data_IF_987190563236
#
_entry.id   IF_987190563236
#
_cell.length_a   1.000
_cell.length_b   1.000
_cell.length_c   1.000
_cell.angle_alpha   90.00
_cell.angle_beta   90.00
_cell.angle_gamma   90.00
#
_symmetry.space_group_name_H-M   'P 1'
#
loop_
_entity.id
_entity.type
_entity.pdbx_description
1 polymer ?
#
# COMPACT_ATOMS: atom_id res chain seq x y z
N UNK A 1 14.99 -2.72 15.53
CA UNK A 1 13.66 -3.10 15.01
C UNK A 1 13.03 -1.85 14.38
N UNK A 2 13.18 -0.92 15.69
CA UNK A 2 12.10 0.57 15.36
C UNK A 2 12.46 1.51 13.89
N UNK A 3 14.19 1.38 13.71
CA UNK A 3 14.30 1.96 12.10
C UNK A 3 14.05 0.97 11.02
N UNK A 4 13.80 -0.40 11.32
CA UNK A 4 12.66 -0.99 10.44
C UNK A 4 11.54 -0.42 10.18
N UNK A 5 10.86 -0.50 11.40
CA UNK A 5 9.39 -0.19 11.22
C UNK A 5 9.21 0.98 10.69
N UNK A 6 9.84 2.22 11.28
CA UNK A 6 10.27 3.57 10.09
C UNK A 6 10.00 3.80 8.98
N UNK A 7 11.19 2.74 8.38
CA UNK A 7 11.67 3.02 6.72
C UNK A 7 10.80 2.46 6.33
N UNK A 8 10.16 1.03 6.97
CA UNK A 8 8.63 0.54 6.19
C UNK A 8 7.78 1.14 5.71
N UNK A 9 7.32 2.28 7.03
CA UNK A 9 6.20 3.07 7.33
C UNK A 9 6.41 4.21 5.63
N UNK A 10 7.93 5.02 5.82
CA UNK A 10 8.17 5.75 4.98
C UNK A 10 8.19 5.36 3.60
N UNK A 11 8.59 3.46 3.31
CA UNK A 11 8.76 2.97 2.15
C UNK A 11 7.14 3.21 1.64
N UNK A 12 6.39 2.40 1.94
CA UNK A 12 5.23 2.38 2.00
C UNK A 12 4.22 3.08 1.96
N UNK A 13 4.48 4.31 2.39
CA UNK A 13 3.72 6.37 2.32
C UNK A 13 4.04 6.34 0.89
N UNK A 14 4.84 6.17 -0.26
CA UNK A 14 5.66 7.08 -1.15
C UNK A 14 3.93 5.91 -2.35
N UNK A 15 3.49 5.31 -2.03
CA UNK A 15 2.19 4.83 -2.67
C UNK A 15 1.10 5.55 -2.72
N UNK A 16 0.97 6.41 -1.28
CA UNK A 16 -0.33 7.19 -0.93
C UNK A 16 -0.38 8.51 -1.06
N UNK A 17 1.33 9.26 -1.18
CA UNK A 17 1.17 10.62 -1.27
C UNK A 17 0.12 11.89 -2.19
N UNK A 18 0.01 11.20 -3.50
CA UNK A 18 -0.72 11.23 -4.49
C UNK A 18 -1.75 11.51 -4.35
N UNK A 19 -2.88 10.67 -3.27
CA UNK A 19 -4.22 10.07 -3.32
C UNK A 19 -4.83 11.85 -2.81
N UNK A 20 -4.64 12.14 -1.65
CA UNK A 20 -5.20 13.36 -1.46
C UNK A 20 -4.92 15.08 -2.15
N UNK A 21 -3.83 14.98 -3.23
CA UNK A 21 -3.57 15.80 -4.10
C UNK A 21 -4.41 16.01 -5.85
N UNK A 22 -5.05 14.81 -5.75
CA UNK A 22 -5.59 15.00 -6.90
C UNK A 22 -6.46 15.90 -7.42
N UNK A 23 -6.80 16.26 -6.92
CA UNK A 23 -7.70 17.91 -7.58
C UNK A 23 -6.35 18.51 -7.51
N UNK A 24 -5.82 19.07 -6.84
CA UNK A 24 -4.70 20.13 -7.19
C UNK A 24 -3.59 19.83 -7.95
N UNK A 25 -3.51 18.48 -8.45
CA UNK A 25 -2.38 17.78 -9.47
C UNK A 25 -3.01 17.93 -10.64
N UNK A 26 -4.54 17.75 -10.98
CA UNK A 26 -5.67 17.96 -12.16
C UNK A 26 -5.44 19.03 -12.72
N UNK A 27 -5.66 20.03 -11.42
CA UNK A 27 -5.20 21.56 -11.99
C UNK A 27 -4.49 22.45 -12.21
N UNK A 28 -3.05 21.79 -11.82
CA UNK A 28 -1.59 21.93 -11.85
C UNK A 28 -1.54 21.30 -13.51
N UNK A 29 -1.84 20.43 -13.78
CA UNK A 29 -1.61 19.79 -14.99
C UNK A 29 -2.51 19.99 -16.16
N UNK A 30 -3.52 20.62 -15.71
CA UNK A 30 -5.02 21.22 -16.81
C UNK A 30 -5.36 19.71 -17.35
N UNK A 31 -5.51 18.54 -16.62
CA UNK A 31 -6.27 17.82 -17.52
C UNK A 31 -7.38 16.79 -16.38
N UNK A 32 -8.15 16.18 -16.97
CA UNK A 32 -9.77 15.78 -16.60
C UNK A 32 -9.10 14.94 -15.21
N UNK A 33 -10.68 14.99 -14.54
CA UNK A 33 -10.58 14.00 -13.63
C UNK A 33 -10.14 13.01 -13.74
N UNK A 34 -10.91 12.31 -14.62
CA UNK A 34 -10.80 10.61 -14.89
C UNK A 34 -9.11 11.03 -15.33
N UNK A 35 -8.36 12.06 -15.93
CA UNK A 35 -7.36 11.44 -16.48
C UNK A 35 -6.10 11.29 -14.88
N UNK A 36 -6.48 12.52 -14.58
CA UNK A 36 -5.69 12.69 -12.95
C UNK A 36 -5.73 11.39 -12.07
N UNK A 37 -6.80 10.69 -11.75
CA UNK A 37 -7.32 9.73 -11.06
C UNK A 37 -6.28 8.65 -11.80
N UNK A 38 -5.96 8.67 -12.84
CA UNK A 38 -5.16 7.53 -13.27
C UNK A 38 -3.69 7.33 -12.20
N UNK A 39 -3.26 8.31 -11.82
CA UNK A 39 -1.91 7.86 -11.37
C UNK A 39 -1.95 7.39 -10.21
N UNK A 40 -3.06 7.07 -9.42
CA UNK A 40 -3.16 6.32 -8.22
C UNK A 40 -3.11 4.85 -9.17
N UNK A 41 -3.73 4.66 -10.31
CA UNK A 41 -3.44 3.00 -10.91
C UNK A 41 -2.15 2.96 -11.27
N UNK A 42 -1.32 4.19 -11.97
CA UNK A 42 0.27 4.38 -12.15
C UNK A 42 0.78 3.76 -11.12
N UNK A 43 0.96 3.68 -9.99
CA UNK A 43 1.32 3.92 -8.93
C UNK A 43 1.18 2.27 -7.87
N UNK A 44 -0.10 1.93 -8.69
CA UNK A 44 -0.43 0.37 -8.17
C UNK A 44 -0.30 -0.61 -8.79
N UNK A 45 0.05 -0.13 -10.48
CA UNK A 45 0.69 -1.25 -11.49
C UNK A 45 2.08 -0.91 -11.49
N UNK A 46 2.86 -0.20 -10.88
CA UNK A 46 4.25 -0.35 -10.75
C UNK A 46 4.72 -0.88 -9.13
N UNK A 47 4.04 -0.87 -8.28
CA UNK A 47 3.89 -1.58 -7.31
C UNK A 47 4.02 -3.01 -7.44
N UNK A 48 2.50 -3.82 -8.62
CA UNK A 48 2.60 -4.77 -8.96
C UNK A 48 3.28 -5.36 -9.48
N UNK A 49 4.07 -4.78 -10.04
CA UNK A 49 5.52 -5.03 -11.09
C UNK A 49 6.60 -4.68 -10.47
N UNK A 50 6.79 -4.15 -9.47
CA UNK A 50 7.69 -4.50 -8.27
C UNK A 50 7.86 -5.51 -7.84
N UNK A 51 6.55 -6.03 -6.91
CA UNK A 51 6.08 -7.19 -6.27
C UNK A 51 6.56 -8.40 -6.77
N UNK A 52 6.06 -8.19 -8.07
CA UNK A 52 6.71 -9.38 -9.02
C UNK A 52 7.88 -9.90 -9.30
N UNK A 53 8.61 -8.70 -9.65
CA UNK A 53 10.14 -8.79 -10.30
C UNK A 53 10.71 -8.37 -9.08
N UNK A 54 10.91 -7.19 -8.74
CA UNK A 54 12.19 -6.72 -7.54
C UNK A 54 11.91 -7.37 -6.18
N UNK A 55 10.94 -8.08 -5.70
CA UNK A 55 10.79 -8.75 -4.17
C UNK A 55 11.35 -10.34 -4.58
N UNK A 56 11.16 -10.82 -5.16
CA UNK A 56 12.04 -12.01 -5.58
C UNK A 56 13.36 -12.03 -5.73
N UNK A 57 13.88 -11.41 -6.21
CA UNK A 57 15.71 -10.32 -5.80
C UNK A 57 16.20 -10.32 -4.66
N UNK A 58 15.23 -10.28 -3.64
CA UNK A 58 15.61 -10.42 -2.25
C UNK A 58 16.33 -11.69 -1.75
N UNK A 59 15.60 -12.69 -2.60
CA UNK A 59 16.54 -14.08 -1.94
C UNK A 59 17.75 -14.87 -2.83
N UNK A 60 17.94 -13.72 -4.02
CA UNK A 60 19.09 -13.69 -4.97
C UNK A 60 20.14 -12.62 -4.33
N UNK A 61 20.06 -11.60 -3.95
CA UNK A 61 20.91 -10.68 -3.97
C UNK A 61 20.67 -10.35 -2.40
N UNK A 62 21.97 -9.60 -1.55
CA UNK A 62 22.09 -9.20 -0.52
C UNK A 62 21.33 -7.96 -0.33
N UNK A 63 20.50 -8.39 0.81
CA UNK A 63 18.94 -7.62 1.14
C UNK A 63 19.59 -6.21 1.49
N UNK A 64 20.36 -5.91 2.23
CA UNK A 64 20.96 -4.88 2.39
C UNK A 64 20.90 -3.82 1.41
N UNK A 65 21.77 -4.28 0.22
CA UNK A 65 21.96 -3.63 -0.55
C UNK A 65 20.45 -3.32 -1.53
N UNK A 66 19.63 -4.39 -1.79
CA UNK A 66 18.37 -4.25 -2.70
C UNK A 66 17.40 -3.36 -2.17
N UNK A 67 17.33 -3.28 -0.57
CA UNK A 67 16.71 -2.14 -0.02
C UNK A 67 17.34 -1.02 -0.09
N UNK A 68 18.53 -0.76 0.00
CA UNK A 68 19.29 0.85 -0.07
C UNK A 68 19.21 1.00 -1.80
N UNK A 69 19.12 0.49 -2.46
CA UNK A 69 18.98 0.87 -4.22
C UNK A 69 18.05 1.13 -4.45
N UNK A 70 16.59 -0.05 -4.17
CA UNK A 70 14.75 0.66 -4.16
C UNK A 70 14.78 1.72 -3.73
N UNK A 71 15.10 2.04 -2.38
CA UNK A 71 15.13 3.10 -1.51
C UNK A 71 15.95 4.29 -2.68
N UNK A 72 16.80 4.21 -2.75
CA UNK A 72 17.41 5.41 -4.06
C UNK A 72 16.66 5.66 -5.12
N UNK A 73 16.45 4.66 -5.90
CA UNK A 73 15.43 4.78 -7.18
C UNK A 73 14.05 4.84 -6.71
N UNK A 74 13.41 5.04 -5.48
CA UNK A 74 12.28 6.05 -5.27
C UNK A 74 12.09 7.52 -5.03
N UNK A 75 13.34 7.12 -4.65
CA UNK A 75 13.48 8.79 -4.11
C UNK A 75 14.41 9.79 -5.77
N UNK A 76 14.99 9.17 -6.69
CA UNK A 76 15.04 10.03 -7.52
C UNK A 76 13.84 10.00 -8.28
N UNK A 77 13.06 8.69 -8.50
CA UNK A 77 11.62 8.94 -9.05
C UNK A 77 10.29 9.90 -8.54
N UNK A 78 10.51 10.16 -7.07
CA UNK A 78 9.73 11.46 -6.65
C UNK A 78 10.80 13.02 -6.77
N UNK A 79 11.87 13.25 -6.82
CA UNK A 79 12.44 13.91 -7.44
C UNK A 79 11.73 14.28 -8.94
N UNK A 80 11.84 13.39 -9.78
CA UNK A 80 11.44 13.92 -11.17
C UNK A 80 9.87 14.08 -10.95
N UNK A 81 9.11 13.11 -10.06
CA UNK A 81 7.72 13.78 -9.88
C UNK A 81 7.39 15.38 -9.29
N UNK A 82 8.09 15.66 -8.42
CA UNK A 82 8.37 17.02 -8.32
C UNK A 82 8.74 17.93 -9.17
N UNK A 83 9.98 17.73 -10.01
CA UNK A 83 10.16 18.47 -11.11
C UNK A 83 8.97 18.24 -12.19
N UNK A 84 8.30 17.57 -12.60
CA UNK A 84 7.65 17.03 -13.65
C UNK A 84 6.97 18.47 -14.63
N UNK A 85 7.01 18.44 -15.19
CA UNK A 85 6.35 19.73 -16.33
C UNK A 85 4.71 19.24 -16.74
N UNK A 86 4.89 17.82 -17.07
CA UNK A 86 4.03 17.88 -17.21
C UNK A 86 3.02 16.32 -16.89
N UNK A 87 1.69 16.41 -17.13
CA UNK A 87 1.04 14.77 -17.00
C UNK A 87 1.73 13.78 -16.86
N UNK A 88 2.00 13.56 -18.26
CA UNK A 88 2.77 12.43 -18.58
C UNK A 88 4.38 11.56 -17.91
N UNK A 89 5.05 12.96 -17.86
CA UNK A 89 5.88 12.80 -16.99
C UNK A 89 6.25 12.14 -15.55
N UNK A 90 5.20 13.09 -14.88
CA UNK A 90 4.41 13.08 -13.75
C UNK A 90 3.67 11.20 -13.59
N UNK A 91 3.22 10.98 -14.46
CA UNK A 91 2.48 9.56 -14.66
C UNK A 91 3.68 8.42 -14.88
N UNK A 92 4.53 8.65 -15.41
CA UNK A 92 5.95 7.47 -15.75
C UNK A 92 6.90 7.60 -14.54
N UNK A 93 7.08 8.82 -13.77
CA UNK A 93 7.40 8.97 -12.69
C UNK A 93 7.09 8.19 -11.47
N UNK A 94 5.99 8.30 -11.36
CA UNK A 94 5.00 7.40 -10.61
C UNK A 94 4.92 6.07 -10.68
N UNK A 95 4.95 5.52 -12.05
CA UNK A 95 4.89 4.53 -12.24
C UNK A 95 6.17 3.53 -11.42
N UNK A 96 7.38 4.34 -11.84
CA UNK A 96 8.66 4.11 -11.51
C UNK A 96 8.80 4.37 -9.54
N UNK A 97 7.61 5.28 -9.36
CA UNK A 97 7.87 5.05 -7.66
C UNK A 97 7.57 4.00 -7.27
N UNK A 98 6.34 3.42 -7.86
CA UNK A 98 5.61 2.46 -7.71
C UNK A 98 6.27 0.81 -7.72
N UNK A 99 7.02 0.65 -8.58
CA UNK A 99 8.07 -0.47 -8.92
C UNK A 99 9.11 -0.22 -7.78
N UNK A 100 9.79 0.72 -7.54
CA UNK A 100 10.87 0.90 -6.47
C UNK A 100 10.52 1.21 -4.95
N UNK A 101 9.03 1.65 -4.94
CA UNK A 101 8.70 0.90 -3.22
C UNK A 101 8.57 0.32 -2.64
N UNK A 102 9.06 -1.26 -3.29
CA UNK A 102 8.97 -2.65 -2.65
C UNK A 102 9.25 -2.62 -1.03
N UNK A 103 10.71 -1.80 -1.08
CA UNK A 103 11.53 -2.25 -0.03
C UNK A 103 11.03 -2.60 1.26
N UNK A 104 9.66 -1.69 1.73
CA UNK A 104 8.96 -2.64 3.07
C UNK A 104 8.70 -4.35 2.68
N UNK A 105 8.60 -4.73 1.34
CA UNK A 105 8.18 -6.03 1.07
C UNK A 105 9.65 -7.06 1.49
N UNK A 106 10.68 -6.49 1.19
CA UNK A 106 12.09 -7.36 1.78
C UNK A 106 12.55 -6.71 3.12
N UNK A 107 11.95 -6.35 3.82
CA UNK A 107 12.54 -5.54 5.44
C UNK A 107 12.04 -6.51 6.35
N UNK A 108 10.25 -6.61 6.21
CA UNK A 108 9.65 -7.52 6.70
C UNK A 108 10.29 -9.20 6.85
N UNK A 109 10.49 -9.86 5.79
CA UNK A 109 11.43 -10.99 6.12
C UNK A 109 12.65 -10.98 6.46
N UNK A 110 13.36 -9.73 6.35
CA UNK A 110 14.93 -9.67 6.93
C UNK A 110 14.83 -9.09 8.29
N UNK A 111 13.89 -8.64 8.91
CA UNK A 111 13.56 -8.60 10.29
C UNK A 111 13.18 -9.63 10.91
N UNK A 112 12.36 -10.56 10.24
CA UNK A 112 12.18 -11.89 10.75
C UNK A 112 13.82 -13.12 10.65
N UNK A 113 13.84 -12.51 10.24
CA UNK A 113 15.32 -13.58 9.74
C UNK A 113 15.85 -12.92 10.98
N UNK A 114 16.58 -11.33 11.16
CA UNK A 114 17.11 -11.27 12.14
C UNK A 114 16.86 -11.40 13.73
N UNK A 115 15.37 -11.89 14.29
CA UNK A 115 15.01 -11.76 15.54
C UNK A 115 15.30 -13.31 15.80
N UNK A 116 15.29 -13.29 17.24
CA UNK A 116 15.54 -14.83 18.00
C UNK A 116 13.94 -15.22 17.72
N UNK A 117 14.52 -16.43 17.54
CA UNK A 117 13.16 -17.42 17.69
C UNK A 117 11.35 -17.16 18.10
N UNK A 118 11.92 -16.85 19.47
CA UNK A 118 10.89 -16.48 20.49
C UNK A 118 10.32 -14.85 20.14
N UNK A 119 11.02 -14.26 19.64
CA UNK A 119 10.88 -12.70 19.51
C UNK A 119 10.42 -12.12 18.06
N UNK A 120 10.18 -13.12 16.94
CA UNK A 120 9.93 -13.04 15.37
C UNK A 120 8.47 -12.75 15.57
N UNK A 121 7.25 -12.44 15.73
CA UNK A 121 6.34 -12.14 15.93
C UNK A 121 5.86 -10.97 16.74
N UNK A 122 7.09 -10.42 17.70
CA UNK A 122 6.62 -9.07 18.03
C UNK A 122 7.46 -8.11 17.49
N UNK A 123 8.47 -8.42 16.71
CA UNK A 123 9.64 -7.87 15.67
C UNK A 123 9.10 -7.54 14.30
N UNK A 124 8.32 -8.46 13.73
CA UNK A 124 7.48 -8.45 12.54
C UNK A 124 6.27 -7.61 13.21
N UNK A 125 5.63 -7.78 14.03
CA UNK A 125 4.39 -7.01 14.58
C UNK A 125 5.04 -5.61 14.19
N UNK A 126 6.48 -5.43 15.24
CA UNK A 126 6.56 -3.80 15.05
C UNK A 126 6.75 -2.99 13.61
N UNK A 127 7.44 -3.61 13.17
CA UNK A 127 7.42 -3.12 11.43
C UNK A 127 6.07 -3.71 10.82
N UNK A 128 5.46 -4.25 11.14
CA UNK A 128 4.10 -3.98 10.36
C UNK A 128 3.12 -3.20 10.73
N UNK A 129 3.32 -2.68 12.09
CA UNK A 129 2.85 -1.37 12.90
C UNK A 129 3.35 -0.12 12.20
N UNK A 130 4.83 -0.25 12.32
CA UNK A 130 5.11 1.17 11.62
C UNK A 130 4.94 1.43 9.86
N UNK A 131 4.75 0.10 9.71
CA UNK A 131 4.25 0.43 7.86
C UNK A 131 2.85 0.75 7.75
N UNK A 132 2.19 0.46 8.97
CA UNK A 132 0.47 0.80 8.52
C UNK A 132 0.23 2.44 9.27
N UNK A 133 0.99 2.79 10.34
CA UNK A 133 1.21 3.84 10.63
C UNK A 133 1.75 4.94 9.66
N UNK A 134 2.40 4.59 8.67
CA UNK A 134 3.36 5.54 7.87
C UNK A 134 2.52 5.29 6.78
N UNK A 135 1.35 4.37 6.22
CA UNK A 135 0.19 4.45 4.94
C UNK A 135 -1.01 5.44 5.54
N UNK A 136 -0.88 5.73 6.77
CA UNK A 136 -2.24 6.67 7.53
C UNK A 136 -1.38 7.95 7.34
N UNK A 137 -0.18 7.87 7.77
CA UNK A 137 0.42 9.36 7.87
C UNK A 137 0.17 10.34 6.57
N UNK A 138 0.88 9.22 5.75
CA UNK A 138 1.15 9.62 4.24
C UNK A 138 0.10 10.72 3.66
N UNK A 139 -0.98 10.56 3.77
CA UNK A 139 -1.60 11.19 3.24
C UNK A 139 -2.27 12.76 4.00
N UNK A 140 -1.99 12.80 5.67
CA UNK A 140 -2.30 13.64 5.95
C UNK A 140 -0.78 14.29 5.98
N UNK A 141 0.34 14.28 5.81
CA UNK A 141 1.54 14.47 5.46
C UNK A 141 1.46 15.77 4.65
N UNK A 142 1.04 14.85 3.29
CA UNK A 142 1.37 15.45 2.43
C UNK A 142 0.03 16.39 1.97
N UNK A 143 -0.96 16.07 2.67
CA UNK A 143 -2.44 17.17 2.72
C UNK A 143 -1.85 18.22 3.33
N UNK A 144 -1.26 18.50 4.21
CA UNK A 144 -0.76 19.25 5.30
C UNK A 144 0.12 20.26 4.62
N UNK A 145 1.79 19.31 3.81
CA UNK A 145 2.64 20.23 3.40
C UNK A 145 2.45 20.96 1.79
N UNK A 146 1.34 20.14 0.94
CA UNK A 146 0.35 20.48 0.27
C UNK A 146 -0.05 21.93 0.29
N UNK A 147 -1.20 22.30 1.15
CA UNK A 147 -1.82 23.29 1.33
C UNK A 147 -0.80 24.40 2.12
N UNK A 148 0.37 24.59 2.57
CA UNK A 148 1.17 25.60 2.95
C UNK A 148 2.44 25.64 2.09
N UNK A 149 2.57 24.66 1.62
CA UNK A 149 4.19 24.64 0.92
C UNK A 149 3.98 24.30 -0.88
N UNK A 150 2.87 24.02 -1.05
CA UNK A 150 2.56 23.32 -2.42
C UNK A 150 2.71 21.99 -2.58
N UNK A 151 1.79 21.57 -3.73
CA UNK A 151 2.29 19.93 -3.84
C UNK A 151 3.61 19.28 -3.84
N UNK A 152 4.30 19.91 -4.69
CA UNK A 152 5.81 19.79 -5.36
C UNK A 152 6.56 19.46 -3.83
N UNK A 153 6.70 20.20 -2.84
CA UNK A 153 7.52 20.06 -1.94
C UNK A 153 7.75 18.52 -0.99
N UNK A 154 6.19 18.16 -1.29
CA UNK A 154 5.96 16.48 -1.02
C UNK A 154 6.55 15.83 -1.31
N UNK A 155 6.75 15.68 -2.88
CA UNK A 155 8.17 15.05 -2.96
C UNK A 155 9.20 15.31 -3.05
N UNK A 156 9.36 16.49 -2.84
CA UNK A 156 11.19 16.93 -2.63
C UNK A 156 11.29 16.11 -0.78
N UNK A 157 10.49 16.49 -0.09
CA UNK A 157 10.86 16.06 1.51
C UNK A 157 10.58 14.54 1.09
N UNK A 158 9.73 13.84 0.74
CA UNK A 158 9.69 12.31 0.50
C UNK A 158 11.01 12.22 -0.07
N UNK A 159 11.94 12.31 -1.09
CA UNK A 159 12.26 12.46 -1.63
C UNK A 159 14.20 12.25 -0.64
N UNK A 160 13.89 13.33 0.36
CA UNK A 160 15.15 13.68 1.29
C UNK A 160 15.00 12.56 2.41
N UNK A 161 13.60 11.73 2.72
CA UNK A 161 13.45 10.93 3.74
C UNK A 161 14.09 10.16 3.38
N UNK A 162 13.74 9.41 2.26
CA UNK A 162 13.86 8.44 1.78
C UNK A 162 15.30 8.51 1.53
N UNK A 163 16.25 9.17 0.83
CA UNK A 163 17.70 9.07 0.82
C UNK A 163 18.34 9.21 2.34
N UNK A 164 17.91 10.12 3.09
CA UNK A 164 18.16 10.00 4.72
C UNK A 164 18.60 8.80 5.23
N UNK A 165 17.12 8.20 4.89
CA UNK A 165 16.95 6.37 5.72
C UNK A 165 17.47 5.61 5.23
N UNK A 166 17.80 5.54 3.73
CA UNK A 166 18.70 4.65 2.83
C UNK A 166 20.30 4.59 3.20
N UNK A 167 21.12 6.24 3.58
CA UNK A 167 22.00 6.62 3.93
C UNK A 167 22.29 5.74 5.33
N UNK A 168 21.31 5.91 6.33
CA UNK A 168 21.00 5.57 7.77
C UNK A 168 21.61 3.61 7.64
N UNK A 169 20.75 2.91 7.08
CA UNK A 169 19.89 1.66 6.69
C UNK A 169 21.29 1.01 6.09
N UNK A 170 22.23 1.70 5.15
CA UNK A 170 23.44 1.17 4.49
C UNK A 170 24.72 1.00 5.60
N UNK A 171 24.24 1.90 6.81
CA UNK A 171 25.10 2.46 7.93
C UNK A 171 24.86 1.01 9.38
N UNK A 172 23.69 1.44 9.04
CA UNK A 172 23.41 0.08 10.35
C UNK A 172 23.15 -0.96 10.34
N UNK A 173 22.80 -1.34 9.16
CA UNK A 173 22.07 -2.53 8.72
C UNK A 173 23.76 -3.76 8.63
N UNK A 174 23.28 -4.58 8.99
CA UNK A 174 24.88 -5.72 8.79
C UNK A 174 24.36 -6.30 7.19
N UNK A 175 25.51 -6.64 6.54
CA UNK A 175 25.05 -7.60 5.45
C UNK A 175 24.53 -8.83 5.24
N UNK A 176 23.08 -9.05 5.08
CA UNK A 176 22.23 -10.16 5.06
C UNK A 176 22.90 -11.03 3.44
N UNK A 177 23.65 -12.05 3.48
CA UNK A 177 23.65 -12.96 2.37
C UNK A 177 22.44 -12.93 1.58
N UNK A 178 22.25 -13.52 0.20
CA UNK A 178 21.46 -14.71 -0.13
C UNK A 178 21.02 -15.70 0.66
N UNK A 179 19.58 -15.75 0.69
CA UNK A 179 19.33 -17.06 1.08
C UNK A 179 19.17 -18.23 0.56
N UNK A 180 19.21 -17.92 -0.98
CA UNK A 180 18.87 -18.95 -2.17
C UNK A 180 19.93 -18.83 -3.12
N UNK A 181 21.31 -18.80 -3.40
CA UNK A 181 22.46 -18.11 -4.03
C UNK A 181 22.31 -19.21 -5.17
N UNK A 182 21.50 -20.41 -5.25
CA UNK A 182 21.80 -21.35 -5.80
C UNK A 182 20.79 -21.74 -7.16
N UNK A 183 19.50 -21.24 -6.83
CA UNK A 183 18.14 -20.69 -7.51
C UNK A 183 18.41 -19.61 -8.51
N UNK A 184 18.62 -20.03 -9.44
CA UNK A 184 18.02 -19.22 -10.95
C UNK A 184 16.26 -18.16 -10.91
N UNK A 185 16.93 -17.01 -11.10
CA UNK A 185 15.16 -16.22 -10.85
C UNK A 185 14.29 -16.57 -11.50
N UNK A 186 14.49 -17.52 -12.71
CA UNK A 186 13.14 -17.91 -13.47
C UNK A 186 12.81 -18.96 -12.69
N UNK A 187 13.08 -19.58 -11.75
CA UNK A 187 13.36 -20.81 -11.10
C UNK A 187 12.03 -21.11 -9.74
N UNK A 188 12.21 -19.41 -9.55
CA UNK A 188 11.62 -18.51 -8.18
C UNK A 188 10.75 -18.23 -8.95
N UNK A 189 10.23 -17.50 -10.00
CA UNK A 189 8.97 -17.10 -10.78
C UNK A 189 7.88 -18.00 -10.93
N UNK A 190 8.76 -19.13 -11.69
CA UNK A 190 7.96 -20.31 -11.87
C UNK A 190 7.49 -21.09 -10.50
N UNK A 191 7.82 -21.17 -9.35
CA UNK A 191 7.50 -22.01 -8.29
C UNK A 191 6.38 -20.59 -7.84
N UNK A 192 6.07 -19.78 -8.16
CA UNK A 192 4.80 -18.70 -7.78
C UNK A 192 4.16 -19.09 -8.67
N UNK A 193 4.07 -18.73 -9.49
CA UNK A 193 3.39 -19.90 -10.94
C UNK A 193 2.32 -20.90 -10.33
N UNK A 194 3.15 -21.96 -9.99
CA UNK A 194 2.88 -23.66 -9.85
C UNK A 194 2.13 -23.13 -8.47
N UNK A 195 2.35 -22.84 -6.99
CA UNK A 195 1.76 -22.56 -6.37
C UNK A 195 0.01 -21.99 -6.89
N UNK A 196 0.21 -20.95 -7.40
CA UNK A 196 -1.43 -20.59 -7.74
C UNK A 196 -1.94 -21.44 -8.69
N UNK A 197 -1.48 -22.13 -9.71
CA UNK A 197 -2.02 -22.91 -10.18
C UNK A 197 -2.36 -24.36 -9.65
N UNK A 198 -1.56 -25.08 -8.18
CA UNK A 198 -1.53 -26.07 -7.70
C UNK A 198 -2.66 -25.99 -6.30
N UNK A 199 -2.55 -24.30 -6.14
CA UNK A 199 -3.34 -24.43 -4.87
C UNK A 199 -4.81 -23.61 -4.98
N UNK A 200 -5.72 -24.51 -4.51
CA UNK A 200 -7.32 -23.62 -4.76
C UNK A 200 -7.62 -22.54 -3.86
N UNK A 201 -7.35 -22.61 -2.79
CA UNK A 201 -7.52 -21.95 -1.04
C UNK A 201 -6.86 -20.38 -1.89
N UNK A 202 -5.17 -21.06 -2.03
CA UNK A 202 -4.81 -19.34 -2.50
C UNK A 202 -5.63 -18.76 -3.60
N UNK A 203 -5.80 -19.46 -4.73
CA UNK A 203 -6.78 -18.40 -5.77
C UNK A 203 -7.83 -17.68 -5.15
N UNK A 204 -8.89 -18.24 -4.47
CA UNK A 204 -9.76 -17.74 -3.44
C UNK A 204 -9.21 -16.45 -2.63
N UNK A 205 -8.31 -16.76 -1.61
CA UNK A 205 -7.55 -15.49 -0.92
C UNK A 205 -6.90 -14.33 -1.84
N UNK A 206 -6.36 -15.02 -2.84
CA UNK A 206 -5.88 -14.14 -3.52
C UNK A 206 -6.99 -12.77 -4.58
N UNK A 207 -7.93 -13.55 -5.03
CA UNK A 207 -9.22 -13.11 -5.06
C UNK A 207 -10.55 -12.13 -4.28
N UNK A 208 -10.40 -12.62 -2.92
CA UNK A 208 -11.24 -11.61 -1.75
C UNK A 208 -9.69 -10.59 -1.55
N UNK A 209 -9.02 -10.94 -1.84
CA UNK A 209 -7.76 -9.83 -1.47
C UNK A 209 -8.04 -8.62 -2.24
N UNK A 210 -7.79 -9.01 -3.43
CA UNK A 210 -7.91 -8.15 -4.95
C UNK A 210 -9.30 -7.54 -4.72
N UNK A 211 -10.37 -7.89 -4.87
CA UNK A 211 -11.59 -7.30 -4.39
C UNK A 211 -11.66 -6.19 -3.02
N UNK A 212 -11.19 -6.63 -1.64
CA UNK A 212 -11.37 -6.27 -0.51
C UNK A 212 -9.65 -4.85 -0.98
N UNK A 213 -8.87 -4.97 -1.54
CA UNK A 213 -8.27 -3.73 -1.61
C UNK A 213 -8.58 -2.92 -2.93
N UNK A 214 -9.06 -3.43 -3.77
CA UNK A 214 -9.83 -2.52 -4.90
C UNK A 214 -10.97 -1.50 -3.87
N UNK A 215 -12.06 -2.35 -2.97
CA UNK A 215 -12.90 -1.55 -2.61
C UNK A 215 -12.22 -0.39 -2.00
N UNK A 216 -11.19 -0.46 -1.34
CA UNK A 216 -10.19 0.78 -0.58
C UNK A 216 -9.83 1.41 -1.39
N UNK A 217 -9.46 0.90 -3.02
CA UNK A 217 -8.87 1.96 -3.81
C UNK A 217 -9.70 3.06 -4.24
N UNK A 218 -11.02 2.20 -4.45
CA UNK A 218 -11.97 3.19 -4.91
C UNK A 218 -12.47 4.26 -3.92
N UNK A 219 -12.74 3.68 -2.50
CA UNK A 219 -12.95 5.02 -1.80
C UNK A 219 -12.09 5.75 -2.18
N UNK A 220 -10.84 5.75 -1.76
CA UNK A 220 -9.63 6.47 -1.64
C UNK A 220 -9.24 7.04 -3.10
N UNK A 221 -9.39 6.81 -4.06
CA UNK A 221 -9.45 7.06 -5.59
C UNK A 221 -10.77 8.51 -5.32
N UNK A 222 -11.63 7.90 -4.98
CA UNK A 222 -13.21 8.80 -5.47
C UNK A 222 -13.36 10.08 -4.43
N UNK A 223 -12.54 9.91 -3.32
CA UNK A 223 -13.09 10.72 -2.01
C UNK A 223 -12.13 11.92 -2.15
N UNK A 224 -11.03 11.90 -2.75
CA UNK A 224 -10.43 13.27 -3.23
C UNK A 224 -11.11 14.24 -3.92
N UNK A 225 -11.84 14.11 -5.17
CA UNK A 225 -12.85 14.57 -5.78
C UNK A 225 -13.96 14.95 -5.08
N UNK A 226 -14.67 14.16 -4.37
CA UNK A 226 -15.70 14.36 -3.61
C UNK A 226 -15.76 15.77 -2.30
N UNK A 227 -14.42 15.48 -2.12
CA UNK A 227 -14.36 16.29 -0.95
C UNK A 227 -13.83 18.01 -1.08
N UNK A 228 -13.23 17.65 -2.70
CA UNK A 228 -13.00 19.08 -3.19
C UNK A 228 -14.15 20.05 -4.03
N UNK A 229 -15.28 18.83 -4.43
CA UNK A 229 -16.20 19.64 -4.58
C UNK A 229 -17.34 20.02 -4.02
N UNK A 230 -18.46 20.35 -3.87
CA UNK A 230 -19.90 20.79 -3.24
C UNK A 230 -20.13 19.55 -2.41
N UNK A 231 -21.06 19.94 -1.25
CA UNK A 231 -21.00 21.29 -0.50
C UNK A 231 -19.57 21.12 -0.18
N UNK A 232 -18.61 20.30 0.17
CA UNK A 232 -17.75 20.43 1.44
C UNK A 232 -16.13 21.28 0.88
N UNK A 233 -16.29 21.61 -0.60
CA UNK A 233 -14.78 22.36 -0.97
C UNK A 233 -13.78 22.72 -0.49
N UNK A 234 -13.52 21.34 0.18
CA UNK A 234 -12.13 21.15 1.23
C UNK A 234 -10.89 21.08 0.36
N UNK A 235 -10.09 21.65 0.72
CA UNK A 235 -8.49 21.89 0.09
C UNK A 235 -7.93 20.47 1.05
N UNK A 236 -6.86 20.33 -0.22
CA UNK A 236 -5.49 19.19 0.59
C UNK A 236 -5.46 18.70 1.92
N UNK A 237 -5.32 19.59 2.23
CA UNK A 237 -4.73 19.37 3.65
C UNK A 237 -6.16 18.92 4.53
N UNK A 238 -7.57 19.40 4.53
CA UNK A 238 -8.60 18.62 4.83
C UNK A 238 -8.58 17.41 4.60
N UNK A 239 -8.89 17.41 3.02
CA UNK A 239 -8.71 15.37 2.77
C UNK A 239 -7.42 14.61 3.45
N UNK A 240 -6.43 15.38 3.31
CA UNK A 240 -5.06 14.75 4.73
C UNK A 240 -5.90 13.83 5.56
N UNK A 241 -6.43 14.70 6.09
CA UNK A 241 -6.69 14.91 7.43
C UNK A 241 -7.89 13.43 7.72
N UNK A 242 -8.56 13.01 6.58
CA UNK A 242 -9.53 11.69 6.65
C UNK A 242 -8.58 10.50 6.86
N UNK A 243 -7.29 10.67 6.24
CA UNK A 243 -6.17 9.65 6.65
C UNK A 243 -6.15 9.38 7.73
N UNK A 244 -6.81 9.93 8.65
CA UNK A 244 -6.22 10.06 10.39
C UNK A 244 -7.52 8.84 10.96
N UNK A 245 -8.93 8.66 10.14
CA UNK A 245 -9.82 7.79 10.00
C UNK A 245 -9.65 6.37 10.12
N UNK A 246 -8.45 6.12 9.33
CA UNK A 246 -7.85 4.82 8.78
C UNK A 246 -6.90 4.47 10.08
N UNK A 247 -6.85 5.56 11.11
CA UNK A 247 -5.86 4.94 12.54
C UNK A 247 -6.80 3.77 13.06
N UNK A 248 -8.33 4.16 13.29
CA UNK A 248 -8.95 3.56 13.94
C UNK A 248 -8.97 1.77 13.30
N UNK A 249 -9.03 1.49 11.62
CA UNK A 249 -8.73 0.36 11.05
C UNK A 249 -7.75 -0.41 11.34
N UNK A 250 -6.38 0.12 11.72
CA UNK A 250 -5.17 -0.66 12.14
C UNK A 250 -5.76 -1.28 13.75
N UNK A 251 -6.52 -0.61 14.58
CA UNK A 251 -7.41 -1.43 15.87
C UNK A 251 -7.55 -2.37 15.67
N UNK A 252 -8.28 -2.95 14.68
CA UNK A 252 -9.06 -3.64 14.72
C UNK A 252 -7.99 -5.27 14.07
N UNK A 253 -7.15 -4.71 13.63
CA UNK A 253 -5.92 -5.78 12.97
C UNK A 253 -5.61 -6.91 14.23
N UNK A 254 -5.44 -6.66 15.34
CA UNK A 254 -5.28 -7.21 16.56
C UNK A 254 -6.17 -8.52 17.20
N UNK A 255 -7.20 -7.56 17.34
CA UNK A 255 -8.55 -8.54 17.30
C UNK A 255 -9.08 -9.66 16.48
N UNK A 256 -8.96 -9.09 14.99
CA UNK A 256 -8.97 -10.00 14.00
C UNK A 256 -8.09 -11.12 14.19
N UNK A 257 -6.72 -10.70 14.19
CA UNK A 257 -5.84 -11.68 13.84
C UNK A 257 -5.97 -12.74 15.07
N UNK A 258 -6.90 -12.40 16.38
CA UNK A 258 -6.61 -13.29 17.71
C UNK A 258 -7.90 -14.03 17.39
N UNK A 259 -8.55 -13.62 16.61
CA UNK A 259 -10.04 -14.87 16.13
C UNK A 259 -10.11 -15.51 15.06
N UNK A 260 -8.43 -15.29 13.78
CA UNK A 260 -8.27 -15.88 12.79
C UNK A 260 -7.82 -17.03 13.73
N UNK A 261 -6.64 -17.10 14.74
CA UNK A 261 -6.26 -18.03 15.05
C UNK A 261 -6.52 -18.85 16.07
N UNK A 262 -7.78 -18.05 16.18
CA UNK A 262 -8.67 -19.06 17.27
C UNK A 262 -9.05 -20.20 16.10
N UNK A 263 -9.51 -20.34 15.18
CA UNK A 263 -9.78 -21.25 14.01
C UNK A 263 -11.23 -20.63 13.64
N UNK A 264 -11.29 -19.32 13.57
CA UNK A 264 -12.62 -18.54 13.67
C UNK A 264 -12.39 -18.00 12.02
N UNK A 265 -11.37 -18.20 11.21
CA UNK A 265 -11.15 -17.55 9.83
C UNK A 265 -12.22 -17.49 9.10
N UNK A 266 -13.45 -18.43 8.72
CA UNK A 266 -14.32 -18.45 8.12
C UNK A 266 -15.51 -17.27 8.26
N UNK A 267 -15.76 -17.31 9.15
CA UNK A 267 -16.30 -16.00 10.06
C UNK A 267 -16.00 -14.67 10.05
N UNK A 268 -14.56 -14.49 10.56
CA UNK A 268 -13.88 -13.40 10.48
C UNK A 268 -13.62 -12.70 9.09
N UNK A 269 -13.81 -13.70 7.75
CA UNK A 269 -13.93 -13.59 6.56
C UNK A 269 -15.34 -13.03 6.15
N UNK A 270 -16.09 -13.46 6.38
CA UNK A 270 -17.61 -13.18 6.26
C UNK A 270 -18.13 -11.87 7.35
N UNK A 271 -17.90 -11.89 8.04
CA UNK A 271 -17.98 -10.86 8.84
C UNK A 271 -17.10 -9.47 8.45
N UNK A 272 -16.21 -9.32 7.91
CA UNK A 272 -15.45 -8.39 7.41
C UNK A 272 -15.82 -8.33 5.61
N UNK A 273 -16.13 -8.86 5.27
CA UNK A 273 -16.92 -8.54 3.56
C UNK A 273 -18.47 -7.94 4.07
N UNK A 274 -19.29 -8.43 5.08
CA UNK A 274 -20.10 -7.60 5.19
C UNK A 274 -19.88 -6.56 5.67
N UNK A 275 -18.77 -5.75 6.58
CA UNK A 275 -18.49 -4.44 6.99
C UNK A 275 -18.21 -3.76 5.97
N UNK A 276 -17.38 -4.33 4.67
CA UNK A 276 -16.97 -3.67 3.91
C UNK A 276 -18.32 -2.96 3.31
N UNK A 277 -19.85 -3.87 3.14
CA UNK A 277 -20.89 -4.28 2.06
C UNK A 277 -21.30 -2.61 2.73
N UNK A 278 -21.65 -2.87 4.27
CA UNK A 278 -22.31 -1.89 5.22
C UNK A 278 -21.66 -0.10 5.23
N UNK A 279 -20.33 -0.60 4.99
CA UNK A 279 -19.51 0.62 4.89
C UNK A 279 -19.85 2.02 3.55
N UNK A 280 -19.90 0.99 2.75
CA UNK A 280 -20.70 1.46 0.92
C UNK A 280 -22.20 2.22 1.65
N UNK A 281 -22.94 1.66 2.21
CA UNK A 281 -24.33 1.83 2.45
C UNK A 281 -24.30 3.47 3.21
N UNK A 282 -23.29 3.38 4.28
CA UNK A 282 -23.13 4.37 5.08
C UNK A 282 -22.50 5.67 4.70
N UNK A 283 -21.37 5.09 3.33
CA UNK A 283 -20.66 6.36 2.87
C UNK A 283 -21.60 6.92 1.92
N UNK A 284 -22.51 6.55 1.08
CA UNK A 284 -23.66 6.62 0.28
C UNK A 284 -25.09 7.46 1.28
N UNK A 285 -25.81 6.72 2.69
CA UNK A 285 -26.73 8.01 3.04
C UNK A 285 -26.03 8.89 3.65
N UNK A 286 -24.35 9.14 3.72
CA UNK A 286 -23.94 9.82 4.83
C UNK A 286 -22.58 10.64 3.78
N UNK A 287 -23.04 10.77 2.42
CA UNK A 287 -22.26 11.46 1.49
C UNK A 287 -21.80 13.11 1.06
N UNK A 288 -22.77 13.60 1.88
CA UNK A 288 -23.37 14.87 2.13
C UNK A 288 -23.16 15.20 3.64
N UNK A 289 -21.75 14.54 4.62
CA UNK A 289 -21.93 14.65 5.71
C UNK A 289 -20.31 14.30 6.43
N UNK A 290 -19.48 15.12 6.80
CA UNK A 290 -18.60 14.86 7.32
C UNK A 290 -18.23 13.63 7.95
N UNK A 291 -19.30 13.73 8.83
CA UNK A 291 -19.39 12.68 9.91
C UNK A 291 -19.55 11.37 9.27
N UNK A 292 -20.65 11.56 8.17
CA UNK A 292 -20.97 9.92 7.31
C UNK A 292 -19.95 9.46 6.74
N UNK A 293 -19.33 10.53 6.24
CA UNK A 293 -17.45 10.08 5.63
C UNK A 293 -17.12 9.35 6.41
N UNK A 294 -16.79 9.98 7.62
CA UNK A 294 -15.30 9.36 8.58
C UNK A 294 -15.85 8.31 9.11
N UNK A 295 -17.49 7.89 9.37
CA UNK A 295 -18.19 6.91 9.86
C UNK A 295 -17.79 5.60 8.88
N UNK A 296 -18.36 5.80 7.57
CA UNK A 296 -17.91 4.95 6.40
C UNK A 296 -16.69 4.59 6.21
N UNK A 297 -15.53 5.49 6.12
CA UNK A 297 -14.20 5.14 6.31
C UNK A 297 -13.63 4.40 7.06
N UNK A 298 -13.71 4.60 7.90
CA UNK A 298 -13.31 3.70 9.56
C UNK A 298 -14.10 2.20 9.10
N UNK A 299 -15.14 2.35 9.09
CA UNK A 299 -15.95 0.69 8.86
C UNK A 299 -15.07 0.01 7.64
N UNK A 300 -15.24 0.62 6.83
CA UNK A 300 -14.48 -0.09 5.68
C UNK A 300 -12.71 -0.07 5.86
N UNK A 301 -11.97 0.43 6.36
CA UNK A 301 -10.56 0.38 6.71
C UNK A 301 -10.90 -1.21 7.78
N UNK A 302 -11.65 -0.91 8.99
CA UNK A 302 -11.52 -2.22 9.64
C UNK A 302 -11.63 -3.40 8.86
N UNK A 303 -13.01 -3.24 7.78
CA UNK A 303 -13.35 -4.57 7.19
C UNK A 303 -11.99 -5.04 6.26
N UNK A 304 -11.20 -4.04 5.74
CA UNK A 304 -10.21 -4.51 4.62
C UNK A 304 -9.13 -4.97 5.26
N UNK A 305 -8.97 -4.21 6.48
CA UNK A 305 -7.31 -5.01 7.42
C UNK A 305 -7.75 -5.87 7.97
N UNK A 306 -9.17 -6.22 8.11
CA UNK A 306 -9.43 -7.87 8.61
C UNK A 306 -9.69 -8.78 7.60
N UNK A 307 -9.95 -8.46 6.91
CA UNK A 307 -10.43 -9.29 5.41
C UNK A 307 -8.81 -9.69 5.36
N UNK A 308 -7.76 -8.53 5.33
CA UNK A 308 -6.46 -8.97 4.59
C UNK A 308 -5.26 -9.83 5.46
N UNK A 309 -5.30 -9.47 6.81
CA UNK A 309 -4.71 -10.18 8.09
C UNK A 309 -5.84 -11.82 7.86
N UNK A 310 -6.75 -12.23 7.65
CA UNK A 310 -7.41 -13.07 7.55
C UNK A 310 -6.57 -14.18 6.35
N UNK A 311 -6.67 -13.42 5.44
CA UNK A 311 -6.29 -14.44 4.34
C UNK A 311 -5.15 -14.26 4.37
N UNK A 312 -4.00 -13.84 4.68
CA UNK A 312 -2.47 -13.64 5.26
C UNK A 312 -2.74 -15.34 6.55
N UNK A 313 -3.14 -14.98 6.92
CA UNK A 313 -2.95 -16.11 7.72
C UNK A 313 -3.46 -17.55 7.55
N UNK A 314 -4.49 -17.29 6.60
CA UNK A 314 -4.97 -18.60 5.94
C UNK A 314 -4.35 -19.24 5.36
N UNK A 315 -3.48 -18.29 4.22
CA UNK A 315 -2.53 -18.21 3.74
C UNK A 315 -1.28 -18.91 3.94
N UNK A 316 -0.72 -18.22 4.93
CA UNK A 316 0.35 -19.18 5.81
C UNK A 316 0.59 -20.27 6.51
N UNK A 317 -0.87 -20.89 6.02
CA UNK A 317 -0.77 -22.41 7.21
C UNK A 317 -1.08 -23.59 6.05
N UNK A 318 -0.86 -22.87 4.34
CA UNK A 318 -0.89 -23.58 3.28
C UNK A 318 0.49 -24.72 3.10
N UNK A 319 1.34 -23.62 3.32
CA UNK A 319 3.15 -24.14 2.90
C UNK A 319 3.84 -22.82 3.79
N UNK A 320 4.26 -23.72 4.98
CA UNK A 320 5.16 -22.49 5.93
C UNK A 320 6.43 -22.99 5.39
N UNK A 321 6.83 -23.26 4.61
CA UNK A 321 8.18 -23.10 3.77
C UNK A 321 8.66 -22.31 2.73
N UNK A 322 6.69 -21.48 1.83
CA UNK A 322 6.56 -21.25 0.90
C UNK A 322 6.19 -19.87 1.19
N UNK A 323 6.15 -19.56 2.71
CA UNK A 323 5.54 -18.10 3.01
C UNK A 323 6.02 -16.89 1.87
N UNK A 324 6.96 -16.68 1.55
CA UNK A 324 7.34 -15.51 0.75
C UNK A 324 6.80 -16.02 -0.56
N UNK A 325 6.50 -16.90 -1.23
CA UNK A 325 6.12 -16.70 -2.52
C UNK A 325 5.06 -16.68 -2.28
N UNK A 326 3.82 -17.88 -1.46
CA UNK A 326 2.44 -17.40 -1.26
C UNK A 326 1.62 -15.84 -1.10
N UNK A 327 2.77 -14.78 -0.09
CA UNK A 327 2.85 -13.59 0.15
C UNK A 327 2.99 -12.78 -0.91
N UNK A 328 3.65 -13.34 -2.19
CA UNK A 328 4.10 -12.54 -3.35
C UNK A 328 3.25 -12.89 -3.98
N UNK A 329 2.42 -13.84 -4.05
CA UNK A 329 0.95 -14.40 -5.24
C UNK A 329 0.24 -13.45 -4.61
N UNK A 330 -0.05 -13.58 -3.39
CA UNK A 330 -1.17 -12.80 -3.30
C UNK A 330 -0.96 -11.31 -3.02
N UNK A 331 0.26 -10.61 -2.77
CA UNK A 331 0.04 -9.40 -2.86
C UNK A 331 -0.06 -8.44 -4.17
N UNK A 332 0.43 -9.32 -5.02
CA UNK A 332 0.34 -9.46 -6.43
C UNK A 332 -1.06 -8.97 -6.96
N UNK A 333 -2.08 -9.88 -6.76
CA UNK A 333 -3.47 -9.69 -6.84
C UNK A 333 -4.13 -8.83 -5.52
N UNK A 334 -3.69 -8.43 -5.03
CA UNK A 334 -4.20 -7.65 -3.75
C UNK A 334 -3.76 -6.29 -4.44
N UNK A 335 -2.73 -5.53 -4.79
CA UNK A 335 -2.73 -4.46 -5.87
C UNK A 335 -3.36 -4.38 -7.07
N UNK A 336 -3.15 -5.86 -7.91
CA UNK A 336 -3.60 -5.64 -9.19
C UNK A 336 -5.38 -5.08 -9.25
N UNK A 337 -5.81 -6.11 -7.58
CA UNK A 337 -7.51 -5.72 -7.73
C UNK A 337 -7.73 -4.40 -7.43
N UNK A 338 -6.54 -3.65 -6.87
CA UNK A 338 -6.57 -1.60 -6.23
C UNK A 338 -6.37 -1.08 -8.01
N UNK A 339 -5.48 -1.74 -8.68
CA UNK A 339 -5.55 -0.95 -10.01
C UNK A 339 -6.41 -0.62 -10.71
N UNK A 340 -6.95 -1.97 -11.05
CA UNK A 340 -7.91 -2.40 -11.80
C UNK A 340 -9.53 -1.72 -11.36
N UNK A 341 -9.40 -1.85 -10.12
CA UNK A 341 -10.84 -0.76 -9.60
C UNK A 341 -10.73 0.73 -9.25
N UNK A 342 -9.12 1.04 -9.12
CA UNK A 342 -9.05 2.72 -9.28
C UNK A 342 -9.03 3.21 -10.98
N UNK A 343 -8.52 2.60 -11.68
CA UNK A 343 -8.51 2.69 -13.05
C UNK A 343 -10.38 2.84 -13.58
N UNK A 344 -10.74 1.97 -13.54
CA UNK A 344 -12.25 2.14 -12.98
C UNK A 344 -13.32 2.89 -12.76
N UNK A 345 -12.89 3.55 -11.38
CA UNK A 345 -13.26 4.35 -10.62
C UNK A 345 -12.76 6.01 -11.17
N UNK A 346 -11.76 6.31 -11.90
CA UNK A 346 -11.43 6.99 -11.87
C UNK A 346 -12.12 7.31 -13.54
N UNK A 347 -12.40 6.26 -14.42
CA UNK A 347 -13.49 6.59 -15.74
C UNK A 347 -14.93 6.91 -15.08
N UNK A 348 -15.80 5.84 -14.07
CA UNK A 348 -16.88 6.38 -14.11
C UNK A 348 -17.45 7.75 -13.18
N UNK A 349 -16.29 8.04 -12.62
CA UNK A 349 -16.16 9.82 -11.82
C UNK A 349 -16.23 10.89 -13.11
N UNK A 350 -15.38 10.43 -14.44
CA UNK A 350 -14.81 11.44 -15.41
C UNK A 350 -16.28 11.59 -15.97
N UNK A 351 -17.01 10.41 -16.09
CA UNK A 351 -18.91 9.56 -17.02
C UNK A 351 -20.00 10.73 -16.34
N UNK A 352 -20.00 10.83 -14.85
CA UNK A 352 -21.03 11.12 -13.88
C UNK A 352 -20.71 11.89 -13.11
N UNK A 353 -19.77 12.22 -12.66
CA UNK A 353 -18.75 13.32 -12.13
C UNK A 353 -18.72 13.46 -10.57
#
# INVERSE_FOLDING_TARGET
VLLLATTSGVAAANLYYAQPLLHTLGHAFSVSTGTIGLIVTFAQIGYVLGLAFIVPLGDLLERRALITTTMVVTAAAMVLCGLAPSFGVFAAATLVVGLSAVAAQVIVPMASSMARPHERGTVVGTVMSGLLIGILLARTFSGIISGALGWRVVFFAAAGLMLVLAAVLRRALPRVPATSADLRYGQILRSVLSLIRTEPLLRQRMALGALGFGCFSVLWTSLAFQLSAAPFHDGSAVIGLFGLAGVAGAGAATVVGRLADRGHGGLVTTATAGAMLISFGILWIGRHSTIGLLAGIVVLDLGVQGLHISNQSTIYALAPEARSRLTTAYMVAYFTGGAVLSALTASLYAADG
#
